data_IF_623698779149
#
_entry.id   IF_623698779149
#
_cell.length_a   1.000
_cell.length_b   1.000
_cell.length_c   1.000
_cell.angle_alpha   90.00
_cell.angle_beta   90.00
_cell.angle_gamma   90.00
#
_symmetry.space_group_name_H-M   'P 1'
#
loop_
_entity.id
_entity.type
_entity.pdbx_description
1 polymer ?
#
# COMPACT_ATOMS: atom_id res chain seq x y z
N UNK A 1 9.20 1.38 26.14
CA UNK A 1 8.34 0.70 25.56
C UNK A 1 9.24 0.19 24.64
N UNK A 2 8.64 -1.29 25.07
CA UNK A 2 9.57 -2.66 24.24
C UNK A 2 8.88 -2.48 23.08
N UNK A 3 9.66 -2.69 22.09
CA UNK A 3 9.21 -3.23 20.93
C UNK A 3 8.91 -4.48 20.65
N UNK A 4 9.03 -5.42 21.79
CA UNK A 4 9.18 -6.77 21.79
C UNK A 4 7.79 -7.18 21.82
N UNK A 5 6.97 -6.24 22.37
CA UNK A 5 5.39 -6.58 22.79
C UNK A 5 4.46 -7.78 21.89
N UNK A 6 4.14 -7.13 21.04
CA UNK A 6 3.41 -8.40 20.34
C UNK A 6 4.12 -8.91 18.93
N UNK A 7 5.64 -8.48 18.95
CA UNK A 7 6.06 -9.36 17.70
C UNK A 7 6.23 -10.81 17.80
N UNK A 8 6.78 -11.15 18.89
CA UNK A 8 7.17 -12.56 19.22
C UNK A 8 5.67 -13.58 18.76
N UNK A 9 4.66 -12.89 19.71
CA UNK A 9 3.30 -13.64 19.57
C UNK A 9 2.93 -13.38 18.14
N UNK A 10 2.93 -12.84 17.51
CA UNK A 10 2.71 -12.50 16.02
C UNK A 10 3.29 -13.40 15.44
N UNK A 11 4.36 -13.48 15.39
CA UNK A 11 5.39 -14.25 14.69
C UNK A 11 5.06 -15.59 14.39
N UNK A 12 4.37 -16.12 15.40
CA UNK A 12 3.83 -17.66 15.07
C UNK A 12 2.39 -17.42 14.16
N UNK A 13 2.14 -16.38 14.05
CA UNK A 13 0.46 -16.45 13.42
C UNK A 13 0.92 -16.24 12.27
N UNK A 14 1.86 -15.41 12.11
CA UNK A 14 1.98 -14.26 10.88
C UNK A 14 3.58 -15.48 9.67
N UNK A 15 4.06 -16.94 10.34
CA UNK A 15 4.80 -17.70 9.52
C UNK A 15 4.92 -17.49 8.17
N UNK A 16 3.50 -17.52 7.34
CA UNK A 16 3.97 -18.16 6.06
C UNK A 16 4.15 -17.24 5.74
N UNK A 17 4.27 -15.40 5.91
CA UNK A 17 3.98 -13.82 5.42
C UNK A 17 5.02 -13.26 6.30
N UNK A 18 5.65 -12.06 5.82
CA UNK A 18 6.37 -11.32 6.17
C UNK A 18 6.18 -10.93 7.20
N UNK A 19 6.24 -10.90 8.77
CA UNK A 19 6.02 -10.43 9.78
C UNK A 19 5.87 -9.05 9.56
N UNK A 20 6.98 -8.68 8.98
CA UNK A 20 7.24 -6.97 9.00
C UNK A 20 6.03 -6.38 7.93
N UNK A 21 5.28 -7.26 7.32
CA UNK A 21 4.38 -6.27 6.63
C UNK A 21 3.04 -6.39 7.67
N UNK A 22 2.77 -6.58 8.18
CA UNK A 22 1.85 -7.18 9.84
C UNK A 22 2.29 -5.84 10.91
N UNK A 23 3.21 -5.66 11.15
CA UNK A 23 3.50 -4.54 11.78
C UNK A 23 3.58 -3.39 10.96
N UNK A 24 3.72 -3.22 9.96
CA UNK A 24 3.66 -1.95 8.64
C UNK A 24 2.21 -1.39 8.47
N UNK A 25 1.36 -2.45 8.82
CA UNK A 25 -0.33 -2.20 8.85
C UNK A 25 -0.87 -1.39 10.07
N UNK A 26 0.06 -2.31 10.84
CA UNK A 26 -0.35 -1.80 12.40
C UNK A 26 -0.04 -0.01 13.01
N UNK A 27 1.04 0.21 11.94
CA UNK A 27 1.75 1.89 12.02
C UNK A 27 1.43 2.58 11.72
N UNK A 28 0.47 1.93 10.35
CA UNK A 28 0.15 2.89 9.32
C UNK A 28 -0.87 3.90 10.20
N UNK A 29 -2.05 3.84 10.99
CA UNK A 29 -2.97 4.92 11.63
C UNK A 29 -2.19 5.53 12.43
N UNK A 30 -0.78 5.11 13.20
CA UNK A 30 0.26 5.83 13.72
C UNK A 30 0.55 6.83 13.22
N UNK A 31 1.34 6.56 11.89
CA UNK A 31 2.05 7.44 11.31
C UNK A 31 1.67 8.52 10.73
N UNK A 32 0.10 8.31 10.29
CA UNK A 32 -0.71 9.54 10.11
C UNK A 32 -0.85 10.25 11.10
N UNK A 33 -1.04 9.75 12.03
CA UNK A 33 -1.64 10.59 13.39
C UNK A 33 -1.03 11.34 13.74
N UNK A 34 1.03 11.12 13.40
CA UNK A 34 1.81 11.55 13.63
C UNK A 34 2.14 12.88 12.71
N UNK A 35 1.73 12.41 11.32
CA UNK A 35 2.35 13.53 10.31
C UNK A 35 0.96 14.54 10.62
N UNK A 36 -0.13 14.62 11.25
CA UNK A 36 -0.82 15.50 11.55
C UNK A 36 -0.52 16.34 12.64
N UNK A 37 -0.04 15.50 13.89
CA UNK A 37 0.31 16.42 14.99
C UNK A 37 1.88 17.02 14.96
N UNK A 38 2.73 16.90 14.05
CA UNK A 38 3.65 17.32 14.05
C UNK A 38 3.93 17.59 12.45
N UNK A 39 3.74 18.91 11.78
CA UNK A 39 3.81 19.15 10.51
C UNK A 39 5.68 19.09 10.55
N UNK A 40 6.36 19.20 11.20
CA UNK A 40 8.19 19.40 10.84
C UNK A 40 8.30 17.52 9.82
N UNK A 41 7.58 16.55 10.36
CA UNK A 41 7.65 15.70 9.55
C UNK A 41 7.76 15.50 8.22
N UNK A 42 6.89 16.40 7.57
CA UNK A 42 6.76 16.62 6.26
C UNK A 42 7.90 17.30 5.66
N UNK A 43 8.72 16.54 5.57
CA UNK A 43 10.30 16.96 5.25
C UNK A 43 10.77 16.24 4.11
N UNK A 44 11.85 16.26 3.06
CA UNK A 44 11.96 15.59 2.19
C UNK A 44 13.00 14.28 2.86
N UNK A 45 13.76 14.44 3.87
CA UNK A 45 14.08 13.59 4.68
C UNK A 45 13.32 12.03 5.14
N UNK A 46 12.18 12.51 5.88
CA UNK A 46 11.17 11.39 5.57
C UNK A 46 10.45 11.10 4.66
N UNK A 47 10.04 11.81 3.39
CA UNK A 47 10.16 10.88 2.31
C UNK A 47 11.36 9.98 1.43
N UNK A 48 12.25 10.30 1.66
CA UNK A 48 13.20 9.98 1.04
C UNK A 48 13.21 8.31 2.19
N UNK A 49 13.39 8.39 3.62
CA UNK A 49 12.87 7.37 3.74
C UNK A 49 11.81 6.38 4.55
N UNK A 50 10.40 6.50 3.93
CA UNK A 50 9.21 6.16 3.38
C UNK A 50 8.92 5.48 2.01
N UNK A 51 9.41 6.50 0.99
CA UNK A 51 8.89 6.09 0.20
C UNK A 51 9.34 4.21 -0.82
N UNK A 52 10.53 4.20 -0.60
CA UNK A 52 11.31 2.47 -0.40
C UNK A 52 10.52 1.73 0.21
N UNK A 53 9.67 1.86 1.06
CA UNK A 53 9.15 0.93 1.92
C UNK A 53 7.73 1.17 1.15
N UNK A 54 6.83 2.13 1.28
CA UNK A 54 5.40 2.36 0.78
C UNK A 54 4.95 1.91 -0.95
N UNK A 55 6.42 2.71 -1.73
CA UNK A 55 6.10 2.78 -3.34
C UNK A 55 7.34 1.90 -4.07
N UNK A 56 7.93 0.83 -3.19
CA UNK A 56 8.07 -0.62 -4.10
C UNK A 56 7.46 -1.56 -4.09
N UNK A 57 7.20 -2.47 -5.30
CA UNK A 57 6.77 -3.39 -5.53
C UNK A 57 7.32 -4.55 -4.85
N UNK A 58 6.45 -5.34 -3.63
CA UNK A 58 7.36 -6.36 -3.20
C UNK A 58 7.56 -8.06 -4.02
N UNK A 59 8.19 -8.52 -3.57
CA UNK A 59 8.74 -9.86 -3.93
C UNK A 59 8.44 -10.94 -2.95
N UNK A 60 7.86 -11.80 -3.12
CA UNK A 60 7.61 -13.25 -2.19
C UNK A 60 7.85 -14.41 -3.00
N UNK A 61 9.01 -15.14 -2.18
CA UNK A 61 10.11 -16.08 -2.62
C UNK A 61 10.19 -15.84 -3.95
N UNK A 62 11.03 -15.07 -4.59
CA UNK A 62 11.47 -14.40 -5.49
C UNK A 62 10.32 -14.25 -6.74
N UNK A 63 9.41 -14.25 -6.30
CA UNK A 63 8.00 -13.85 -7.55
C UNK A 63 7.00 -12.65 -7.20
N UNK A 64 7.73 -11.17 -7.95
CA UNK A 64 6.82 -10.35 -8.17
C UNK A 64 5.34 -10.39 -7.49
N UNK A 65 4.86 -10.13 -6.54
CA UNK A 65 3.96 -9.99 -5.82
C UNK A 65 2.68 -9.82 -6.76
N UNK A 66 2.55 -8.58 -6.97
CA UNK A 66 2.19 -8.81 -8.64
C UNK A 66 1.28 -10.10 -9.11
N UNK A 67 2.84 -10.79 -9.58
CA UNK A 67 2.26 -11.63 -10.54
C UNK A 67 1.50 -13.12 -9.67
N UNK A 68 1.68 -12.87 -8.68
CA UNK A 68 0.35 -13.84 -8.28
C UNK A 68 -0.69 -14.04 -8.78
N UNK A 69 -1.04 -15.32 -8.18
CA UNK A 69 -2.22 -15.83 -8.63
C UNK A 69 -4.01 -15.15 -7.89
N UNK A 70 -5.00 -14.66 -8.20
CA UNK A 70 -5.99 -13.93 -7.52
C UNK A 70 -6.02 -14.84 -6.27
N UNK A 71 -6.14 -16.35 -6.20
CA UNK A 71 -6.27 -16.92 -5.27
C UNK A 71 -5.03 -17.04 -4.26
N UNK A 72 -3.51 -17.06 -4.63
CA UNK A 72 -2.53 -16.77 -3.71
C UNK A 72 -2.70 -15.01 -3.23
N UNK A 73 -2.87 -14.34 -4.04
CA UNK A 73 -2.68 -12.94 -3.83
C UNK A 73 -3.81 -12.74 -2.68
N UNK A 74 -5.15 -12.73 -2.77
CA UNK A 74 -6.01 -12.57 -1.78
C UNK A 74 -5.85 -13.13 -0.31
N UNK A 75 -4.88 -14.61 0.03
CA UNK A 75 -4.90 -15.02 0.70
C UNK A 75 -3.41 -14.67 1.46
N UNK A 76 -2.75 -13.85 1.50
CA UNK A 76 -2.12 -12.84 1.66
C UNK A 76 -2.35 -11.61 2.40
N UNK A 77 -1.18 -11.02 2.79
CA UNK A 77 -1.81 -9.62 3.27
C UNK A 77 -1.67 -8.48 2.05
N UNK A 78 -1.50 -8.65 1.37
CA UNK A 78 -0.92 -7.74 0.43
C UNK A 78 -1.74 -6.80 -0.29
N UNK A 79 -3.16 -7.12 -0.48
CA UNK A 79 -4.26 -6.72 -0.97
C UNK A 79 -4.09 -5.02 0.07
N UNK A 80 -4.31 -5.70 1.14
CA UNK A 80 -4.15 -4.44 2.70
C UNK A 80 -3.45 -3.71 2.36
N UNK A 81 -1.83 -4.64 2.19
CA UNK A 81 -0.62 -3.26 2.39
C UNK A 81 -1.01 -2.64 0.97
N UNK A 82 -1.16 -2.80 0.01
CA UNK A 82 -1.18 -2.09 -1.16
C UNK A 82 -2.62 -1.33 -0.92
N UNK A 83 -3.67 -1.51 -0.37
CA UNK A 83 -4.53 -0.37 -0.14
C UNK A 83 -4.23 0.57 0.78
N UNK A 84 -3.60 0.43 1.91
CA UNK A 84 -2.77 1.37 3.11
C UNK A 84 -1.93 2.05 2.23
N UNK A 85 -0.84 1.66 1.57
CA UNK A 85 -0.37 2.63 1.11
C UNK A 85 -0.76 3.05 -0.22
N UNK A 86 -1.67 3.05 -0.71
CA UNK A 86 -2.45 4.01 -1.66
C UNK A 86 -3.07 4.95 -0.60
N UNK A 87 -3.75 4.79 0.19
CA UNK A 87 -4.50 5.38 1.01
C UNK A 87 -3.14 6.52 1.82
N UNK A 88 -2.08 6.30 2.40
CA UNK A 88 -1.38 6.70 2.58
C UNK A 88 -0.44 7.65 1.83
N UNK A 89 -0.41 7.28 -0.01
CA UNK A 89 0.04 8.51 -0.74
C UNK A 89 -0.67 9.82 -1.05
N UNK A 90 -2.42 9.30 -1.20
CA UNK A 90 -3.41 10.36 -1.29
C UNK A 90 -3.10 11.16 -0.02
N UNK A 91 -2.62 10.53 1.07
CA UNK A 91 -3.35 11.36 2.13
C UNK A 91 -1.67 12.68 2.55
N UNK A 92 -0.57 11.84 2.32
CA UNK A 92 0.33 12.62 2.18
C UNK A 92 0.27 14.14 0.73
N UNK A 93 0.08 13.30 -0.57
CA UNK A 93 -0.25 14.39 -1.05
C UNK A 93 -1.12 15.44 -0.99
N UNK A 94 -2.38 14.57 -0.31
CA UNK A 94 -3.00 16.54 0.01
C UNK A 94 -2.45 17.18 1.37
N UNK A 95 -2.38 16.42 2.07
CA UNK A 95 -1.33 17.11 3.09
C UNK A 95 -0.22 18.25 3.13
N UNK A 96 0.55 17.39 2.13
CA UNK A 96 1.53 18.35 1.97
C UNK A 96 1.82 19.50 0.49
N UNK A 97 0.70 20.13 0.58
CA UNK A 97 0.25 21.45 -0.05
C UNK A 97 1.20 21.88 -0.90
N UNK A 98 2.74 22.40 0.39
CA UNK A 98 3.77 23.41 0.26
C UNK A 98 4.88 22.49 -0.64
N UNK A 99 4.41 21.42 -0.71
CA UNK A 99 5.50 20.24 -1.12
C UNK A 99 6.95 20.40 -0.48
N UNK A 100 6.52 20.05 0.70
CA UNK A 100 8.06 20.11 1.55
C UNK A 100 8.36 18.49 1.44
N UNK A 101 8.21 17.49 0.84
CA UNK A 101 8.31 15.81 0.89
C UNK A 101 9.43 16.09 -0.45
N UNK A 102 8.52 16.80 -1.58
CA UNK A 102 8.85 16.78 -2.67
C UNK A 102 7.97 15.71 -3.25
N UNK A 103 7.20 15.10 -2.82
CA UNK A 103 5.80 13.79 -3.20
C UNK A 103 5.26 14.62 -4.59
N UNK A 104 5.06 16.71 -5.03
CA UNK A 104 4.37 16.90 -5.50
C UNK A 104 4.78 17.02 -6.69
N UNK A 105 6.33 16.93 -7.15
CA UNK A 105 7.34 16.94 -7.98
C UNK A 105 6.87 16.45 -9.10
N UNK A 106 7.20 16.75 -10.20
CA UNK A 106 7.21 16.03 -11.58
C UNK A 106 7.83 14.77 -11.56
N UNK A 107 8.91 14.62 -11.39
CA UNK A 107 9.77 13.94 -11.10
C UNK A 107 9.25 12.65 -10.12
N UNK A 108 9.19 12.77 -9.16
CA UNK A 108 8.67 12.33 -8.34
C UNK A 108 7.51 11.33 -8.04
N UNK A 109 5.95 12.11 -8.76
CA UNK A 109 4.85 11.46 -8.76
C UNK A 109 5.15 10.89 -10.60
N UNK A 110 5.88 11.02 -11.43
CA UNK A 110 6.26 10.43 -12.42
C UNK A 110 6.85 9.07 -12.13
N UNK A 111 7.32 9.13 -11.26
CA UNK A 111 8.33 7.61 -10.73
C UNK A 111 7.15 6.98 -10.05
N UNK A 112 6.53 7.34 -9.33
CA UNK A 112 5.60 6.41 -8.69
C UNK A 112 4.83 6.41 -9.20
N UNK A 113 3.85 6.77 -10.56
CA UNK A 113 3.13 6.32 -10.99
C UNK A 113 3.10 5.36 -12.42
N UNK A 114 4.27 5.36 -12.62
CA UNK A 114 5.18 4.44 -13.65
C UNK A 114 5.91 3.00 -12.61
N UNK A 115 6.30 2.96 -11.98
CA UNK A 115 6.88 2.39 -10.98
C UNK A 115 6.47 1.40 -10.39
N UNK A 116 5.28 2.25 -10.11
CA UNK A 116 4.75 1.40 -8.66
C UNK A 116 2.85 1.37 -8.86
N UNK A 117 1.86 2.97 -9.38
CA UNK A 117 1.14 2.80 -9.15
C UNK A 117 0.19 2.23 -10.72
N UNK A 118 1.25 2.38 -11.90
CA UNK A 118 0.73 1.81 -12.98
C UNK A 118 0.60 -0.10 -12.83
N UNK A 119 1.80 -0.25 -12.99
CA UNK A 119 1.92 -1.58 -12.37
C UNK A 119 0.55 -2.32 -11.66
N UNK A 120 0.19 -1.98 -10.81
CA UNK A 120 -0.70 -2.03 -9.35
C UNK A 120 -2.15 -1.87 -10.37
N UNK A 121 -2.30 -0.75 -11.29
CA UNK A 121 -4.09 -0.49 -11.94
C UNK A 121 -4.10 -1.81 -12.85
N UNK A 122 -3.11 -1.92 -13.95
CA UNK A 122 -3.03 -3.07 -15.02
C UNK A 122 -3.10 -4.45 -14.20
N UNK A 123 -2.45 -4.50 -13.24
CA UNK A 123 -3.03 -5.63 -12.65
C UNK A 123 -4.12 -6.06 -11.73
N UNK A 124 -5.01 -5.02 -11.25
CA UNK A 124 -6.00 -4.69 -10.79
C UNK A 124 -7.34 -5.22 -11.67
N UNK A 125 -7.25 -4.57 -12.97
CA UNK A 125 -8.51 -4.64 -14.31
C UNK A 125 -8.32 -5.92 -14.20
N UNK A 126 -7.02 -6.65 -14.31
CA UNK A 126 -7.14 -8.24 -14.75
C UNK A 126 -7.92 -8.72 -13.34
N UNK A 127 -7.79 -8.89 -12.42
CA UNK A 127 -7.75 -9.11 -11.12
C UNK A 127 -9.32 -9.20 -10.57
N UNK A 128 -9.76 -8.09 -11.16
CA UNK A 128 -11.38 -7.39 -11.27
C UNK A 128 -12.48 -8.65 -11.90
N UNK A 129 -11.79 -8.35 -13.37
CA UNK A 129 -12.31 -9.51 -13.89
C UNK A 129 -12.16 -11.42 -13.99
N UNK A 130 -11.30 -11.25 -13.18
CA UNK A 130 -11.31 -12.71 -12.30
C UNK A 130 -12.30 -12.87 -11.42
N UNK A 131 -12.21 -12.06 -10.76
CA UNK A 131 -13.19 -12.28 -9.22
C UNK A 131 -14.69 -12.32 -9.65
N UNK A 132 -15.25 -11.15 -10.80
CA UNK A 132 -16.19 -10.94 -11.23
C UNK A 132 -16.89 -12.70 -11.68
N UNK A 133 -15.65 -13.52 -12.57
CA UNK A 133 -16.24 -14.75 -13.04
C UNK A 133 -16.64 -15.53 -12.08
N UNK A 134 -15.74 -15.40 -10.56
CA UNK A 134 -15.97 -16.50 -9.27
C UNK A 134 -17.51 -16.82 -8.73
N UNK A 135 -18.41 -15.72 -9.52
CA UNK A 135 -19.91 -16.02 -9.29
C UNK A 135 -20.12 -15.64 -7.42
N UNK A 136 -20.96 -16.08 -7.00
CA UNK A 136 -21.78 -15.31 -5.76
C UNK A 136 -20.67 -15.96 -4.68
N UNK A 137 -20.46 -16.62 -4.66
CA UNK A 137 -19.79 -17.60 -3.58
C UNK A 137 -18.08 -16.99 -3.64
N UNK A 138 -17.70 -16.01 -3.75
CA UNK A 138 -16.30 -15.52 -4.25
C UNK A 138 -16.69 -13.72 -3.49
N UNK A 139 -18.02 -13.40 -2.79
CA UNK A 139 -18.20 -12.31 -2.10
C UNK A 139 -16.97 -11.69 -1.12
N UNK A 140 -16.05 -12.27 -0.60
CA UNK A 140 -15.01 -12.14 0.44
C UNK A 140 -13.97 -11.78 -0.24
N UNK A 141 -13.06 -12.41 -1.71
CA UNK A 141 -12.65 -11.94 -2.80
C UNK A 141 -12.58 -11.33 -3.61
N UNK A 142 -14.34 -10.68 -3.81
CA UNK A 142 -14.48 -9.35 -4.52
C UNK A 142 -14.15 -8.29 -4.08
N UNK A 143 -14.83 -8.08 -2.46
CA UNK A 143 -14.76 -7.60 -1.98
C UNK A 143 -13.47 -6.96 -1.57
N UNK A 144 -12.46 -7.58 -1.34
CA UNK A 144 -10.97 -7.45 -1.01
C UNK A 144 -10.32 -6.67 -2.29
N UNK A 145 -10.81 -7.16 -3.43
CA UNK A 145 -9.93 -6.69 -4.62
C UNK A 145 -10.76 -5.62 -5.06
N UNK A 146 -11.90 -5.29 -4.17
CA UNK A 146 -12.79 -4.11 -4.75
C UNK A 146 -12.54 -2.65 -3.70
N UNK A 147 -12.19 -2.96 -2.41
CA UNK A 147 -11.78 -2.62 -1.76
C UNK A 147 -9.88 -1.70 -1.91
N UNK A 148 -9.41 -2.97 -2.42
CA UNK A 148 -8.06 -2.00 -3.12
C UNK A 148 -8.04 -1.54 -4.51
N UNK A 149 -8.53 -2.01 -5.09
CA UNK A 149 -8.80 -1.34 -6.25
C UNK A 149 -9.40 0.68 -6.44
N UNK A 150 -10.51 0.94 -5.28
CA UNK A 150 -10.80 2.17 -4.89
C UNK A 150 -10.13 2.95 -4.22
N UNK A 151 -9.73 2.23 -3.32
CA UNK A 151 -8.23 2.80 -2.63
C UNK A 151 -7.01 3.47 -3.61
N UNK A 152 -6.56 2.53 -4.88
CA UNK A 152 -5.81 2.99 -6.15
C UNK A 152 -6.05 3.39 -6.39
N UNK A 153 -7.58 3.52 -6.93
CA UNK A 153 -8.12 4.83 -8.05
C UNK A 153 -8.45 6.04 -7.00
N UNK A 154 -8.52 6.18 -5.94
CA UNK A 154 -8.26 7.67 -5.19
C UNK A 154 -7.29 8.13 -5.36
N UNK A 155 -6.16 7.57 -5.24
CA UNK A 155 -4.80 8.17 -5.48
C UNK A 155 -4.64 8.19 -6.57
N UNK A 156 -4.96 7.84 -7.80
CA UNK A 156 -4.69 7.63 -8.82
C UNK A 156 -5.41 9.43 -9.37
N UNK A 157 -6.57 9.58 -9.38
CA UNK A 157 -6.98 10.57 -9.13
C UNK A 157 -6.95 11.82 -8.57
N UNK A 158 -6.60 11.93 -7.53
CA UNK A 158 -5.66 12.94 -6.69
C UNK A 158 -4.23 13.12 -6.89
N UNK A 159 -4.05 12.36 -7.83
CA UNK A 159 -2.03 12.43 -8.13
C UNK A 159 -2.25 12.98 -9.29
N UNK A 160 -2.71 12.62 -9.61
CA UNK A 160 -3.35 12.70 -11.49
C UNK A 160 -3.67 14.24 -12.06
N UNK A 161 -4.10 15.20 -10.66
CA UNK A 161 -4.51 16.67 -11.30
C UNK A 161 -3.57 17.22 -10.50
#
# INVERSE_FOLDING_TARGET
MSVSWPIEANHQLLEPENPFDSIRLITFPILRQQLISDPSLLSSATYQALAPILFTLPVQDDTPVLNLSLEELVSTMYPSWFTECSNLLWFLYDLDKDNRTGIRGEITLAKIKGEWLGPIEQRLEVLKAEAEGLGQGAVQVRFVIERWSDAVQRASIAIGK
#
